data_IF_752877975961
#
_entry.id   IF_752877975961
#
_cell.length_a   1.000
_cell.length_b   1.000
_cell.length_c   1.000
_cell.angle_alpha   90.00
_cell.angle_beta   90.00
_cell.angle_gamma   90.00
#
_symmetry.space_group_name_H-M   'P 1'
#
loop_
_entity.id
_entity.type
_entity.pdbx_description
1 polymer ?
#
# COMPACT_ATOMS: atom_id res chain seq x y z
N UNK A 1 -6.47 -13.07 8.13
CA UNK A 1 -7.23 -14.92 7.90
C UNK A 1 -7.27 -16.25 9.05
N UNK A 2 -8.07 -16.56 9.55
CA UNK A 2 -8.09 -16.98 10.50
C UNK A 2 -8.52 -18.78 9.54
N UNK A 3 -7.38 -19.18 9.50
CA UNK A 3 -7.01 -20.62 8.68
C UNK A 3 -7.96 -21.67 9.72
N UNK A 4 -9.01 -22.36 9.77
CA UNK A 4 -9.19 -23.38 10.93
C UNK A 4 -8.43 -24.78 10.32
N UNK A 5 -7.07 -24.96 10.36
CA UNK A 5 -6.62 -26.02 10.01
C UNK A 5 -6.09 -25.81 8.74
N UNK A 6 -5.72 -24.77 7.93
CA UNK A 6 -5.15 -24.79 6.44
C UNK A 6 -6.24 -24.58 5.22
N UNK A 7 -7.23 -24.21 6.28
CA UNK A 7 -8.76 -23.90 5.14
C UNK A 7 -8.46 -22.40 5.89
N UNK A 8 -9.12 -21.48 4.62
CA UNK A 8 -9.07 -20.21 4.72
C UNK A 8 -9.48 -19.68 3.12
N UNK A 9 -10.41 -18.46 3.48
CA UNK A 9 -10.61 -17.86 2.19
C UNK A 9 -9.91 -16.63 2.62
N UNK A 10 -9.17 -16.44 1.54
CA UNK A 10 -8.05 -15.19 1.48
C UNK A 10 -9.33 -13.98 1.03
N UNK A 11 -9.07 -13.31 1.80
CA UNK A 11 -9.74 -11.63 1.66
C UNK A 11 -9.04 -10.59 1.27
N UNK A 12 -9.00 -9.76 -0.15
CA UNK A 12 -8.40 -8.73 -0.72
C UNK A 12 -9.57 -7.82 -0.71
N UNK A 13 -9.32 -6.78 -1.45
CA UNK A 13 -10.22 -5.17 -0.94
C UNK A 13 -11.19 -5.30 -1.61
N UNK A 14 -11.17 -6.15 -2.90
CA UNK A 14 -12.37 -6.48 -3.70
C UNK A 14 -13.52 -7.60 -3.35
N UNK A 15 -13.27 -8.30 -2.89
CA UNK A 15 -13.75 -9.35 -1.78
C UNK A 15 -14.60 -9.01 -0.61
N UNK A 16 -13.75 -8.26 0.15
CA UNK A 16 -14.43 -7.37 1.53
C UNK A 16 -15.56 -6.80 1.38
N UNK A 17 -14.96 -5.64 0.50
CA UNK A 17 -16.28 -4.72 -0.42
C UNK A 17 -17.30 -5.24 -0.71
N UNK A 18 -17.41 -7.03 -1.50
CA UNK A 18 -18.30 -7.50 -1.95
C UNK A 18 -19.07 -8.27 -0.68
N UNK A 19 -18.67 -8.58 0.21
CA UNK A 19 -18.92 -9.00 1.62
C UNK A 19 -19.70 -8.34 2.72
N UNK A 20 -19.43 -6.79 2.78
CA UNK A 20 -20.25 -5.31 3.50
C UNK A 20 -21.14 -4.77 2.80
N UNK A 21 -20.78 -4.97 1.07
CA UNK A 21 -22.11 -4.29 0.47
C UNK A 21 -23.59 -5.38 0.22
N UNK A 22 -22.89 -6.87 0.16
CA UNK A 22 -23.94 -7.17 0.48
C UNK A 22 -24.39 -8.12 2.40
N UNK A 23 -23.77 -7.50 3.28
CA UNK A 23 -24.30 -7.06 4.70
C UNK A 23 -23.42 -8.51 5.40
N UNK A 24 -22.99 -9.05 4.40
CA UNK A 24 -22.26 -10.34 5.20
C UNK A 24 -21.34 -9.85 6.41
N UNK A 25 -20.87 -8.64 6.47
CA UNK A 25 -19.90 -8.10 7.16
C UNK A 25 -20.29 -6.85 7.54
N UNK A 26 -19.95 -6.33 9.16
CA UNK A 26 -20.01 -5.21 9.02
C UNK A 26 -19.19 -4.13 9.13
N UNK A 27 -19.43 -2.75 9.27
CA UNK A 27 -18.35 -1.65 9.14
C UNK A 27 -16.85 -1.78 9.99
N UNK A 28 -17.23 -2.67 10.67
CA UNK A 28 -15.82 -2.85 11.75
C UNK A 28 -14.79 -4.01 10.46
N UNK A 29 -15.72 -4.83 10.46
CA UNK A 29 -15.07 -6.20 10.21
C UNK A 29 -14.48 -5.62 8.85
N UNK A 30 -15.30 -4.74 7.82
CA UNK A 30 -14.62 -4.26 6.39
C UNK A 30 -13.59 -3.89 6.65
N UNK A 31 -13.69 -2.87 7.49
CA UNK A 31 -12.60 -1.79 7.76
C UNK A 31 -11.08 -2.41 8.20
N UNK A 32 -11.05 -3.79 9.03
CA UNK A 32 -9.98 -4.68 9.40
C UNK A 32 -9.49 -5.65 8.28
N UNK A 33 -10.49 -6.33 7.09
CA UNK A 33 -10.22 -6.66 6.14
C UNK A 33 -10.37 -8.30 6.47
N UNK A 34 -11.90 -8.29 7.27
CA UNK A 34 -11.55 -9.76 8.35
C UNK A 34 -13.28 -10.03 8.33
N UNK A 35 -13.53 -11.74 7.82
CA UNK A 35 -14.89 -11.51 7.65
C UNK A 35 -14.92 -12.99 8.68
N UNK A 36 -15.08 -13.04 10.10
CA UNK A 36 -15.24 -14.29 11.27
C UNK A 36 -16.36 -15.19 10.57
N UNK A 37 -16.12 -16.22 10.91
CA UNK A 37 -17.37 -17.46 10.37
C UNK A 37 -17.32 -17.24 8.35
N UNK A 38 -16.73 -16.81 8.03
CA UNK A 38 -16.59 -17.03 6.38
C UNK A 38 -16.23 -18.47 5.96
N UNK A 39 -14.75 -18.64 6.78
CA UNK A 39 -14.38 -20.10 6.37
C UNK A 39 -15.30 -21.51 7.26
N UNK A 40 -16.28 -21.03 7.43
CA UNK A 40 -17.23 -22.30 8.46
C UNK A 40 -18.06 -22.07 7.26
N UNK A 41 -18.81 -20.89 6.61
CA UNK A 41 -20.22 -21.36 5.62
C UNK A 41 -19.48 -21.99 4.10
N UNK A 42 -18.35 -21.24 3.88
CA UNK A 42 -17.31 -22.16 2.74
C UNK A 42 -16.55 -23.28 3.16
N UNK A 43 -17.28 -24.57 2.43
CA UNK A 43 -16.51 -25.66 2.77
C UNK A 43 -14.93 -25.75 2.18
N UNK A 44 -14.41 -26.68 2.54
CA UNK A 44 -12.79 -26.98 1.93
C UNK A 44 -12.94 -27.47 0.77
N UNK A 45 -13.51 -28.35 0.07
CA UNK A 45 -13.96 -28.49 -1.35
C UNK A 45 -13.71 -27.66 -1.86
N UNK A 46 -14.76 -26.89 -1.69
CA UNK A 46 -15.52 -25.54 -3.10
C UNK A 46 -14.41 -24.27 -2.71
N UNK A 47 -13.47 -24.08 -1.12
CA UNK A 47 -13.21 -22.50 -0.29
C UNK A 47 -12.13 -21.98 -2.29
N UNK A 48 -11.11 -22.90 -2.32
CA UNK A 48 -10.20 -22.53 -3.55
C UNK A 48 -11.35 -21.38 -4.77
N UNK A 49 -11.75 -22.75 -5.47
CA UNK A 49 -12.98 -21.69 -6.41
C UNK A 49 -13.90 -20.83 -5.77
N UNK A 50 -14.45 -20.60 -4.82
CA UNK A 50 -15.27 -19.88 -4.48
C UNK A 50 -14.45 -18.56 -3.91
N UNK A 51 -12.98 -18.31 -3.61
CA UNK A 51 -12.19 -17.09 -3.25
C UNK A 51 -11.38 -16.87 -4.52
N UNK A 52 -11.48 -17.77 -5.88
CA UNK A 52 -11.36 -17.20 -7.06
C UNK A 52 -12.39 -16.11 -7.54
N UNK A 53 -13.35 -16.71 -7.89
CA UNK A 53 -14.56 -16.22 -7.73
C UNK A 53 -15.00 -15.00 -7.04
N UNK A 54 -15.27 -14.72 -6.03
CA UNK A 54 -14.98 -13.83 -5.29
C UNK A 54 -13.89 -12.95 -5.48
N UNK A 55 -13.26 -13.17 -5.52
CA UNK A 55 -11.62 -12.01 -5.81
C UNK A 55 -12.14 -11.36 -7.24
N UNK A 56 -12.39 -12.25 -8.41
CA UNK A 56 -12.48 -11.84 -9.94
C UNK A 56 -14.07 -11.05 -10.08
N UNK A 57 -14.78 -11.24 -8.58
CA UNK A 57 -15.80 -10.48 -8.75
C UNK A 57 -15.99 -9.10 -8.05
N UNK A 58 -14.99 -9.03 -7.29
CA UNK A 58 -14.68 -7.87 -6.08
C UNK A 58 -13.73 -6.92 -6.91
N UNK A 59 -12.85 -7.32 -8.18
CA UNK A 59 -12.35 -6.29 -9.02
C UNK A 59 -12.96 -5.80 -10.05
N UNK A 60 -14.16 -6.50 -10.68
CA UNK A 60 -15.30 -5.94 -11.40
C UNK A 60 -15.82 -4.86 -10.97
N UNK A 61 -16.50 -5.47 -10.03
CA UNK A 61 -17.21 -4.39 -8.95
C UNK A 61 -15.89 -3.20 -8.51
N UNK A 62 -14.84 -3.68 -8.03
CA UNK A 62 -14.20 -1.90 -7.88
C UNK A 62 -14.08 -1.31 -9.16
N UNK A 63 -13.51 -1.85 -10.59
CA UNK A 63 -13.89 -1.41 -11.50
C UNK A 63 -14.75 -0.59 -11.71
N UNK A 64 -15.72 -1.47 -11.87
CA UNK A 64 -17.66 -0.13 -12.08
C UNK A 64 -18.34 -0.88 -10.97
N UNK A 65 -18.72 0.06 -10.26
CA UNK A 65 -19.70 -0.21 -8.90
C UNK A 65 -20.65 -0.25 -9.54
N UNK A 66 -20.84 0.81 -10.02
CA UNK A 66 -22.64 1.11 -10.64
C UNK A 66 -22.47 0.11 -12.19
N UNK A 67 -21.70 -0.98 -12.64
CA UNK A 67 -22.22 -1.27 -13.19
C UNK A 67 -23.15 -2.26 -13.42
N UNK A 68 -23.70 -2.82 -14.93
CA UNK A 68 -24.91 -3.60 -14.79
C UNK A 68 -25.12 -4.55 -14.61
N UNK A 69 -24.02 -5.56 -14.76
CA UNK A 69 -23.59 -6.72 -14.37
C UNK A 69 -23.22 -6.97 -12.17
N UNK A 70 -22.26 -6.16 -11.93
CA UNK A 70 -22.33 -5.90 -10.43
C UNK A 70 -23.55 -5.68 -10.09
N UNK A 71 -24.30 -5.44 -10.36
CA UNK A 71 -25.85 -4.65 -9.79
C UNK A 71 -26.36 -5.72 -9.48
N UNK A 72 -26.38 -6.55 -11.08
CA UNK A 72 -27.40 -7.63 -11.41
C UNK A 72 -26.88 -8.64 -10.29
N UNK A 73 -25.78 -9.54 -10.03
CA UNK A 73 -25.57 -9.99 -9.61
C UNK A 73 -25.81 -9.58 -7.90
N UNK A 74 -25.18 -8.32 -7.96
CA UNK A 74 -25.24 -8.27 -5.88
C UNK A 74 -26.75 -7.81 -5.84
N UNK A 75 -28.06 -7.78 -6.22
CA UNK A 75 -29.23 -7.46 -6.70
C UNK A 75 -30.28 -9.09 -6.36
N UNK A 76 -29.09 -10.38 -7.09
CA UNK A 76 -29.61 -11.37 -6.93
C UNK A 76 -29.04 -12.69 -5.49
N UNK A 77 -28.00 -11.45 -4.63
CA UNK A 77 -27.52 -11.98 -3.21
C UNK A 77 -28.54 -11.22 -1.98
N UNK A 78 -28.35 -10.03 -2.51
CA UNK A 78 -29.48 -9.32 -1.14
C UNK A 78 -30.23 -8.11 -1.63
N UNK A 79 -31.35 -7.88 -1.07
CA UNK A 79 -32.26 -6.81 -1.04
C UNK A 79 -31.75 -5.75 -1.38
N UNK A 80 -31.53 -5.39 0.14
CA UNK A 80 -30.69 -4.03 0.34
C UNK A 80 -29.54 -3.39 -0.14
N UNK A 81 -29.14 -4.09 -1.02
CA UNK A 81 -28.40 -3.51 -2.00
C UNK A 81 -28.31 -2.26 -2.46
N UNK A 82 -29.63 -1.88 -2.66
CA UNK A 82 -29.49 -0.02 -3.02
C UNK A 82 -29.24 0.68 -1.64
N UNK A 83 -29.37 0.43 -0.96
CA UNK A 83 -29.00 1.08 0.70
C UNK A 83 -27.66 1.01 1.07
N UNK A 84 -27.00 0.06 0.64
CA UNK A 84 -25.92 -0.34 1.05
C UNK A 84 -24.63 0.62 0.08
N UNK A 85 -24.92 0.49 -1.47
CA UNK A 85 -24.45 1.06 -2.38
C UNK A 85 -24.24 2.53 -2.06
N UNK A 86 -22.57 3.08 -2.05
CA UNK A 86 -22.26 4.16 -2.07
C UNK A 86 -23.44 5.29 -3.23
N UNK A 87 -23.58 6.97 -3.21
CA UNK A 87 -24.92 7.27 -4.36
C UNK A 87 -23.20 7.14 -5.27
N UNK A 88 -23.94 7.55 -6.79
CA UNK A 88 -22.37 8.35 -8.05
C UNK A 88 -22.02 9.35 -7.65
N UNK A 89 -20.64 8.53 -7.78
CA UNK A 89 -19.87 10.17 -7.95
C UNK A 89 -19.35 9.96 -5.96
N UNK A 90 -19.79 9.24 -5.46
CA UNK A 90 -19.25 9.13 -4.03
C UNK A 90 -18.45 7.84 -4.09
N UNK A 91 -17.26 8.19 -3.08
CA UNK A 91 -16.33 6.65 -3.17
C UNK A 91 -16.82 5.84 -2.00
N UNK A 92 -16.45 4.19 -1.91
CA UNK A 92 -16.77 3.74 -0.98
C UNK A 92 -15.41 3.92 0.04
N UNK A 93 -15.67 3.85 1.42
CA UNK A 93 -14.64 3.96 2.42
C UNK A 93 -13.80 2.79 1.61
N UNK A 94 -12.62 3.65 1.80
CA UNK A 94 -11.17 2.77 2.14
C UNK A 94 -11.11 1.60 3.62
N UNK A 95 -10.60 0.30 3.55
CA UNK A 95 -10.74 -0.20 4.73
C UNK A 95 -8.94 0.65 5.32
N UNK A 96 -9.06 0.21 6.24
CA UNK A 96 -7.91 0.71 7.00
C UNK A 96 -6.27 0.23 7.22
N UNK A 97 -6.41 -1.27 6.77
CA UNK A 97 -5.29 -2.21 6.08
C UNK A 97 -5.40 -1.55 5.02
N UNK A 98 -5.91 -1.50 3.98
CA UNK A 98 -5.65 -1.32 2.95
C UNK A 98 -4.34 0.21 2.49
N UNK A 99 -5.35 1.56 3.54
CA UNK A 99 -4.56 2.63 3.57
C UNK A 99 -3.55 2.88 4.56
N UNK A 100 -3.26 1.39 5.28
CA UNK A 100 -1.71 1.50 5.80
C UNK A 100 -0.64 0.91 5.12
N UNK A 101 -1.40 0.46 4.03
CA UNK A 101 -0.42 -0.71 2.82
C UNK A 101 0.20 0.66 1.72
N UNK A 102 -1.22 1.35 1.54
CA UNK A 102 -1.08 2.49 0.50
C UNK A 102 0.04 3.84 0.79
N UNK A 103 0.28 3.79 2.47
CA UNK A 103 1.37 4.91 3.14
C UNK A 103 2.42 4.40 2.99
N UNK A 104 2.74 3.12 2.66
CA UNK A 104 4.19 2.22 3.24
C UNK A 104 4.90 2.42 1.61
N UNK A 105 4.46 2.68 0.56
CA UNK A 105 5.05 2.37 -1.01
C UNK A 105 5.84 4.19 -1.28
N UNK A 106 5.62 5.02 -0.37
CA UNK A 106 6.43 5.84 -0.61
C UNK A 106 7.42 6.31 0.48
N UNK A 107 8.55 6.26 0.47
CA UNK A 107 9.70 6.84 1.69
C UNK A 107 10.19 6.28 2.69
N UNK A 108 10.33 4.41 2.30
CA UNK A 108 11.19 4.03 3.56
C UNK A 108 12.92 3.57 2.90
N UNK A 109 13.25 4.54 1.88
CA UNK A 109 15.03 4.60 1.86
C UNK A 109 15.50 5.24 2.54
N UNK A 110 15.12 6.48 3.59
CA UNK A 110 16.40 6.96 3.96
C UNK A 110 15.94 6.62 6.42
N UNK A 111 15.38 5.91 5.94
CA UNK A 111 15.30 5.49 7.73
C UNK A 111 15.27 4.19 8.18
N UNK A 112 16.05 3.31 7.78
CA UNK A 112 17.29 2.28 8.19
C UNK A 112 18.72 2.34 7.94
N UNK A 113 19.12 3.82 8.09
CA UNK A 113 20.76 3.81 8.95
C UNK A 113 20.85 3.56 10.37
N UNK A 114 20.86 2.29 10.75
CA UNK A 114 21.64 1.61 11.98
C UNK A 114 22.39 3.13 12.54
N UNK A 115 21.65 3.77 13.68
CA UNK A 115 23.04 4.25 14.58
C UNK A 115 23.66 3.36 15.28
N UNK A 116 25.17 3.36 14.64
CA UNK A 116 26.11 3.03 14.83
C UNK A 116 26.39 3.49 16.87
N UNK A 117 27.27 2.67 17.35
CA UNK A 117 27.53 2.51 18.90
C UNK A 117 27.76 3.94 19.72
N UNK A 118 27.24 4.63 20.02
CA UNK A 118 27.06 5.93 20.41
C UNK A 118 28.65 6.17 21.24
N UNK A 119 29.86 6.46 20.87
CA UNK A 119 31.04 6.33 21.36
C UNK A 119 30.87 7.54 22.98
N UNK A 120 31.16 6.85 24.13
CA UNK A 120 31.44 7.80 25.05
C UNK A 120 32.04 8.99 25.36
N UNK A 121 31.90 9.89 26.05
CA UNK A 121 32.40 11.07 25.97
C UNK A 121 34.12 10.82 26.43
N UNK A 122 35.44 11.15 25.56
CA UNK A 122 36.60 11.22 25.70
C UNK A 122 36.97 12.46 26.27
N UNK A 123 38.05 12.49 27.73
CA UNK A 123 38.49 14.14 28.23
C UNK A 123 38.98 14.82 27.51
N UNK A 124 38.93 16.39 27.65
CA UNK A 124 39.35 17.38 26.80
C UNK A 124 41.30 16.94 26.97
N UNK A 125 42.06 17.36 25.63
CA UNK A 125 42.96 17.78 25.27
C UNK A 125 43.89 17.04 25.06
N UNK A 126 43.32 15.89 23.93
CA UNK A 126 44.67 15.85 22.87
C UNK A 126 43.74 15.34 21.62
N UNK A 127 43.63 16.20 20.31
CA UNK A 127 43.23 15.93 19.26
C UNK A 127 44.35 15.79 18.30
N UNK A 128 43.65 14.31 17.68
CA UNK A 128 44.37 13.93 16.50
C UNK A 128 44.25 14.74 15.34
N UNK A 129 45.23 15.42 14.66
CA UNK A 129 45.00 15.54 13.35
C UNK A 129 44.53 15.04 11.99
N UNK A 130 43.65 15.26 11.34
CA UNK A 130 43.00 14.43 10.59
C UNK A 130 44.12 14.38 9.22
N UNK A 131 44.39 12.97 8.81
CA UNK A 131 45.21 13.00 7.25
C UNK A 131 45.32 13.74 6.85
N UNK A 132 46.85 14.23 6.10
CA UNK A 132 46.44 15.05 4.84
C UNK A 132 45.75 14.95 3.31
N UNK A 133 44.82 15.50 3.18
CA UNK A 133 44.40 15.10 1.53
C UNK A 133 42.69 15.14 1.07
N UNK A 134 42.04 15.30 2.02
CA UNK A 134 40.50 14.68 2.14
C UNK A 134 39.48 15.76 2.29
N UNK A 135 39.73 16.94 1.24
CA UNK A 135 39.13 17.98 1.44
C UNK A 135 38.79 18.62 -0.16
N UNK A 136 38.22 19.19 -0.80
CA UNK A 136 37.84 19.69 -1.97
C UNK A 136 39.03 20.70 -2.47
N UNK A 137 39.30 20.60 -3.46
CA UNK A 137 40.65 21.78 -3.87
C UNK A 137 40.19 23.57 -4.17
N UNK A 138 40.05 24.26 -3.06
CA UNK A 138 40.13 25.51 -3.18
C UNK A 138 41.70 25.99 -3.46
N UNK A 139 41.63 27.37 -4.28
CA UNK A 139 42.96 28.25 -4.61
C UNK A 139 43.05 28.92 -3.07
N UNK A 140 44.35 29.67 -3.00
CA UNK A 140 44.61 30.26 -1.63
C UNK A 140 43.86 31.56 -1.83
N UNK A 141 42.46 31.81 -2.30
CA UNK A 141 42.15 33.06 -1.95
C UNK A 141 40.86 32.52 -1.34
N UNK A 142 40.71 31.18 -1.34
CA UNK A 142 39.44 30.28 -0.55
C UNK A 142 38.32 30.26 -1.08
N UNK A 143 38.19 30.21 -3.04
CA UNK A 143 36.95 30.21 -3.85
C UNK A 143 36.90 28.73 -4.41
N UNK A 144 36.16 28.00 -4.33
CA UNK A 144 36.09 26.27 -4.67
C UNK A 144 36.07 27.18 -6.50
N UNK A 145 37.37 26.36 -6.96
CA UNK A 145 37.93 26.07 -8.05
C UNK A 145 36.67 24.70 -9.01
N UNK A 146 36.08 25.07 -9.81
CA UNK A 146 35.77 24.20 -10.65
C UNK A 146 34.03 24.40 -11.35
N UNK A 147 33.54 25.26 -11.53
CA UNK A 147 32.19 25.06 -12.51
C UNK A 147 33.18 24.99 -13.70
N UNK A 148 33.04 23.73 -14.50
CA UNK A 148 32.77 24.05 -16.43
C UNK A 148 31.83 23.17 -16.80
N UNK A 149 30.80 23.95 -17.00
CA UNK A 149 29.85 23.36 -18.47
C UNK A 149 29.69 22.31 -18.81
N UNK A 150 28.65 21.79 -18.95
CA UNK A 150 28.28 20.51 -19.63
C UNK A 150 28.01 20.79 -20.78
N UNK A 151 27.76 19.85 -21.89
CA UNK A 151 27.75 19.56 -23.55
C UNK A 151 26.44 20.54 -23.56
N UNK A 152 26.66 21.90 -24.21
CA UNK A 152 25.28 21.88 -24.80
C UNK A 152 24.38 21.40 -26.03
N UNK A 153 22.97 21.65 -25.76
CA UNK A 153 22.18 20.23 -26.80
C UNK A 153 22.37 21.20 -28.28
N UNK A 154 22.47 20.36 -29.36
CA UNK A 154 22.55 20.06 -30.90
C UNK A 154 21.45 21.27 -31.25
N UNK A 155 21.90 22.50 -32.05
CA UNK A 155 20.80 23.15 -32.71
C UNK A 155 20.81 22.16 -34.02
N UNK A 156 19.27 21.78 -33.81
CA UNK A 156 19.07 21.29 -35.66
C UNK A 156 18.42 22.42 -36.07
N UNK A 157 18.73 23.36 -37.42
CA UNK A 157 17.40 24.38 -38.13
C UNK A 157 17.48 23.63 -39.50
N UNK A 158 16.48 24.36 -40.04
CA UNK A 158 15.18 23.98 -40.70
C UNK A 158 15.84 22.87 -42.29
#
# INVERSE_FOLDING_TARGET
STALGGHGVPLDHGAITVLYLTGMVSFEEYQQVNAPGLDRMVTKKIGRDFSSLLHQFGADLLSSLHGVKSKKILGEISVDIKERMPKRGEKLPEPLVAALSATSDGDVSEQHRPAGPQAAPRPAGKTPQPPPGSGPKRDADGTPIGTRSGPKPFVVKP
#
